data_IF_336340982711
#
_entry.id   IF_336340982711
#
_cell.length_a   1.000
_cell.length_b   1.000
_cell.length_c   1.000
_cell.angle_alpha   90.00
_cell.angle_beta   90.00
_cell.angle_gamma   90.00
#
_symmetry.space_group_name_H-M   'P 1'
#
loop_
_entity.id
_entity.type
_entity.pdbx_description
1 polymer ?
2 polymer ?
3 polymer ?
4 branched ?
5 branched ?
6 non-polymer ?
7 non-polymer ?
#
# COMPACT_ATOMS: atom_id res chain seq x y z
N UNK A 3 18.29 4.26 -31.36
CA UNK A 3 16.90 3.85 -31.59
C UNK A 3 16.47 2.91 -30.47
N UNK A 4 16.84 3.34 -29.24
CA UNK A 4 16.56 2.67 -27.96
C UNK A 4 15.16 3.03 -27.42
N UNK A 5 14.71 2.35 -26.36
CA UNK A 5 13.37 2.57 -25.82
C UNK A 5 13.37 2.81 -24.33
N UNK A 6 12.92 3.99 -23.94
CA UNK A 6 12.89 4.40 -22.54
C UNK A 6 11.54 4.92 -22.09
N UNK A 7 11.34 4.86 -20.78
CA UNK A 7 10.15 5.37 -20.12
C UNK A 7 8.87 5.07 -20.87
N UNK A 8 8.14 6.12 -21.25
CA UNK A 8 6.86 6.02 -21.92
C UNK A 8 6.91 5.25 -23.24
N UNK A 9 7.95 5.48 -24.04
CA UNK A 9 8.13 4.79 -25.31
C UNK A 9 8.27 3.29 -25.07
N UNK A 10 9.02 2.90 -24.03
CA UNK A 10 9.20 1.50 -23.70
C UNK A 10 7.88 0.82 -23.36
N UNK A 11 7.04 1.45 -22.52
CA UNK A 11 5.72 0.91 -22.13
C UNK A 11 4.81 0.75 -23.35
N UNK A 12 4.73 1.80 -24.15
CA UNK A 12 3.95 1.81 -25.37
C UNK A 12 4.40 0.65 -26.27
N UNK A 13 5.73 0.45 -26.42
CA UNK A 13 6.24 -0.65 -27.24
C UNK A 13 5.84 -2.03 -26.67
N UNK A 14 5.93 -2.20 -25.32
CA UNK A 14 5.56 -3.47 -24.67
C UNK A 14 4.06 -3.72 -24.81
N UNK A 15 3.27 -2.65 -24.69
CA UNK A 15 1.83 -2.74 -24.84
C UNK A 15 1.46 -3.19 -26.29
N UNK A 16 2.19 -2.66 -27.28
CA UNK A 16 1.89 -3.01 -28.67
C UNK A 16 2.29 -4.45 -28.97
N UNK A 17 3.48 -4.84 -28.52
CA UNK A 17 4.03 -6.17 -28.73
C UNK A 17 3.25 -7.24 -27.99
N UNK A 18 2.91 -6.97 -26.73
CA UNK A 18 2.21 -7.97 -25.93
C UNK A 18 0.74 -8.05 -26.24
N UNK A 19 0.11 -6.89 -26.46
CA UNK A 19 -1.31 -6.80 -26.75
C UNK A 19 -2.16 -7.53 -25.72
N UNK A 20 -3.05 -8.41 -26.20
CA UNK A 20 -3.99 -9.18 -25.39
C UNK A 20 -3.35 -10.16 -24.43
N UNK A 21 -2.11 -10.59 -24.68
CA UNK A 21 -1.43 -11.55 -23.81
C UNK A 21 -1.12 -11.02 -22.42
N UNK A 22 -0.85 -9.72 -22.35
CA UNK A 22 -0.46 -9.04 -21.12
C UNK A 22 1.02 -9.25 -20.85
N UNK A 23 1.45 -8.90 -19.63
CA UNK A 23 2.83 -9.02 -19.19
C UNK A 23 3.00 -10.12 -18.16
N UNK A 24 4.20 -10.73 -18.12
CA UNK A 24 4.53 -11.84 -17.25
C UNK A 24 5.01 -11.35 -15.89
N UNK A 25 4.78 -12.18 -14.83
CA UNK A 25 5.23 -11.95 -13.46
C UNK A 25 5.40 -13.28 -12.63
N UNK A 26 6.36 -13.26 -11.65
CA UNK A 26 6.85 -14.28 -10.69
C UNK A 26 7.63 -15.39 -11.39
N UNK A 41 19.63 -6.53 -12.94
CA UNK A 41 19.25 -6.07 -14.28
C UNK A 41 17.79 -6.33 -14.59
N UNK A 42 17.28 -5.68 -15.65
CA UNK A 42 15.91 -5.76 -16.13
C UNK A 42 15.84 -5.15 -17.50
N UNK A 43 14.65 -4.74 -17.90
CA UNK A 43 14.37 -4.21 -19.23
C UNK A 43 15.07 -2.89 -19.51
N UNK A 44 15.18 -2.04 -18.48
CA UNK A 44 15.84 -0.75 -18.63
C UNK A 44 17.25 -0.98 -19.14
N UNK A 45 17.95 -1.92 -18.55
CA UNK A 45 19.33 -2.22 -18.92
C UNK A 45 19.44 -2.78 -20.32
N UNK A 46 18.49 -3.65 -20.69
CA UNK A 46 18.50 -4.34 -21.98
C UNK A 46 18.03 -3.51 -23.16
N UNK A 47 17.01 -2.68 -22.94
CA UNK A 47 16.23 -1.98 -23.93
C UNK A 47 16.33 -0.47 -23.86
N UNK A 48 16.69 0.08 -22.73
CA UNK A 48 16.79 1.54 -22.64
C UNK A 48 18.23 2.04 -22.65
N UNK A 49 19.08 1.47 -21.79
CA UNK A 49 20.49 1.85 -21.75
C UNK A 49 21.19 1.29 -22.97
N UNK A 50 20.66 0.18 -23.49
CA UNK A 50 21.12 -0.51 -24.67
C UNK A 50 19.94 -0.71 -25.58
N UNK A 51 20.19 -1.00 -26.84
CA UNK A 51 19.11 -1.30 -27.75
C UNK A 51 18.86 -2.79 -27.66
N UNK A 52 17.59 -3.19 -27.71
CA UNK A 52 17.23 -4.59 -27.70
C UNK A 52 16.39 -4.87 -28.94
N UNK A 53 16.34 -6.12 -29.36
CA UNK A 53 15.51 -6.44 -30.50
C UNK A 53 14.13 -6.93 -30.05
N UNK A 54 13.23 -7.07 -31.00
CA UNK A 54 11.87 -7.52 -30.72
C UNK A 54 11.84 -8.86 -30.01
N UNK A 55 12.75 -9.79 -30.34
CA UNK A 55 12.73 -11.10 -29.66
C UNK A 55 13.05 -10.99 -28.18
N UNK A 56 13.86 -10.00 -27.75
CA UNK A 56 14.16 -9.79 -26.33
C UNK A 56 12.94 -9.19 -25.65
N UNK A 57 12.48 -8.10 -26.22
CA UNK A 57 11.35 -7.39 -25.69
C UNK A 57 10.10 -8.28 -25.51
N UNK A 58 9.82 -9.17 -26.46
CA UNK A 58 8.66 -10.05 -26.41
C UNK A 58 8.77 -11.09 -25.31
N UNK A 59 9.97 -11.32 -24.80
CA UNK A 59 10.12 -12.24 -23.67
C UNK A 59 9.49 -11.67 -22.39
N UNK A 60 9.09 -10.38 -22.38
CA UNK A 60 8.40 -9.77 -21.23
C UNK A 60 6.85 -9.99 -21.28
N UNK A 61 6.35 -10.57 -22.36
CA UNK A 61 4.91 -10.87 -22.50
C UNK A 61 4.53 -12.14 -21.78
N UNK A 62 3.31 -12.20 -21.23
CA UNK A 62 2.79 -13.44 -20.63
C UNK A 62 2.52 -14.44 -21.75
N UNK A 63 2.44 -15.76 -21.45
CA UNK A 63 2.23 -16.76 -22.52
C UNK A 63 0.98 -16.57 -23.37
N UNK B 1 -9.77 -3.76 17.83
CA UNK B 1 -10.95 -4.38 17.22
C UNK B 1 -10.62 -5.63 16.43
N UNK B 2 -11.33 -6.76 16.70
CA UNK B 2 -11.13 -8.02 15.96
C UNK B 2 -11.63 -7.90 14.52
N UNK B 3 -10.72 -8.11 13.55
CA UNK B 3 -10.96 -7.98 12.12
C UNK B 3 -11.99 -8.95 11.55
N UNK B 4 -13.04 -8.38 10.90
CA UNK B 4 -14.07 -9.21 10.25
C UNK B 4 -13.60 -10.17 9.14
N UNK B 5 -12.58 -9.78 8.40
CA UNK B 5 -12.01 -10.62 7.34
C UNK B 5 -10.63 -11.18 7.62
N UNK B 6 -10.04 -11.74 6.57
CA UNK B 6 -8.74 -12.41 6.58
C UNK B 6 -7.57 -11.44 6.54
N UNK B 7 -6.41 -12.01 6.82
CA UNK B 7 -5.12 -11.38 6.63
C UNK B 7 -4.65 -12.03 5.33
N UNK B 8 -4.50 -11.25 4.28
CA UNK B 8 -4.08 -11.81 3.02
C UNK B 8 -2.66 -11.48 2.77
N UNK B 9 -1.96 -12.26 1.93
CA UNK B 9 -0.56 -11.94 1.60
C UNK B 9 -0.47 -10.85 0.54
N UNK B 10 0.74 -10.31 0.37
CA UNK B 10 1.01 -9.32 -0.68
C UNK B 10 0.53 -9.81 -2.04
N UNK B 11 0.00 -8.87 -2.86
CA UNK B 11 -0.55 -9.19 -4.17
C UNK B 11 -0.09 -8.28 -5.26
N UNK B 12 -0.06 -8.85 -6.47
CA UNK B 12 0.31 -8.19 -7.71
C UNK B 12 -0.72 -8.52 -8.79
N UNK B 13 -1.63 -7.57 -9.00
CA UNK B 13 -2.74 -7.69 -9.93
C UNK B 13 -2.47 -6.93 -11.25
N UNK B 14 -2.44 -7.68 -12.36
CA UNK B 14 -2.07 -7.21 -13.68
C UNK B 14 -3.05 -7.65 -14.75
N UNK B 15 -3.03 -6.93 -15.91
CA UNK B 15 -3.67 -7.26 -17.18
C UNK B 15 -5.19 -7.26 -17.17
N UNK B 16 -5.84 -8.06 -16.30
CA UNK B 16 -7.29 -8.06 -16.21
C UNK B 16 -7.77 -8.01 -14.76
N UNK B 17 -9.02 -7.65 -14.61
CA UNK B 17 -9.60 -7.56 -13.28
C UNK B 17 -9.95 -8.87 -12.61
N UNK B 18 -9.97 -10.00 -13.34
CA UNK B 18 -10.35 -11.29 -12.74
C UNK B 18 -9.72 -11.56 -11.35
N UNK B 19 -8.39 -11.46 -11.24
CA UNK B 19 -7.68 -11.77 -10.01
C UNK B 19 -7.91 -10.81 -8.84
N UNK B 20 -8.45 -9.62 -9.12
CA UNK B 20 -8.71 -8.60 -8.12
C UNK B 20 -9.70 -9.04 -7.05
N UNK B 21 -10.62 -9.95 -7.40
CA UNK B 21 -11.60 -10.48 -6.46
C UNK B 21 -10.98 -11.39 -5.40
N UNK B 22 -9.67 -11.72 -5.53
CA UNK B 22 -8.92 -12.45 -4.52
C UNK B 22 -8.83 -11.60 -3.24
N UNK B 23 -9.11 -10.28 -3.34
CA UNK B 23 -9.08 -9.38 -2.19
C UNK B 23 -10.38 -9.29 -1.45
N UNK B 24 -11.45 -9.89 -1.97
CA UNK B 24 -12.81 -9.70 -1.46
C UNK B 24 -12.99 -9.89 0.06
N UNK B 25 -12.20 -10.76 0.73
CA UNK B 25 -12.34 -10.96 2.17
C UNK B 25 -11.19 -10.40 3.06
N UNK B 26 -10.28 -9.56 2.52
CA UNK B 26 -9.14 -9.06 3.31
C UNK B 26 -9.45 -7.84 4.11
N UNK B 27 -8.99 -7.86 5.35
CA UNK B 27 -9.01 -6.76 6.30
C UNK B 27 -7.64 -6.10 6.31
N UNK B 28 -6.62 -6.93 6.28
CA UNK B 28 -5.23 -6.51 6.27
C UNK B 28 -4.54 -7.21 5.11
N UNK B 29 -3.71 -6.49 4.36
CA UNK B 29 -2.83 -7.11 3.37
C UNK B 29 -1.44 -7.08 4.03
N UNK B 30 -0.91 -8.26 4.35
CA UNK B 30 0.37 -8.43 5.03
C UNK B 30 1.38 -8.63 3.87
N UNK B 31 1.86 -7.48 3.37
CA UNK B 31 2.69 -7.35 2.18
C UNK B 31 2.30 -6.08 1.46
N UNK B 32 2.55 -6.01 0.15
CA UNK B 32 2.21 -4.86 -0.67
C UNK B 32 1.05 -5.17 -1.58
N UNK B 33 0.44 -4.12 -2.14
CA UNK B 33 -0.62 -4.25 -3.11
C UNK B 33 -0.23 -3.44 -4.34
N UNK B 34 -0.04 -4.13 -5.46
CA UNK B 34 0.26 -3.51 -6.75
C UNK B 34 -0.88 -3.88 -7.69
N UNK B 35 -1.46 -2.87 -8.32
CA UNK B 35 -2.51 -3.00 -9.34
C UNK B 35 -1.97 -2.24 -10.56
N UNK B 36 -1.76 -2.97 -11.66
CA UNK B 36 -1.09 -2.36 -12.78
C UNK B 36 -1.35 -2.96 -14.11
N UNK B 37 -1.03 -2.15 -15.13
CA UNK B 37 -1.04 -2.54 -16.51
C UNK B 37 -2.34 -3.17 -16.94
N UNK B 38 -3.41 -2.39 -16.82
CA UNK B 38 -4.74 -2.78 -17.29
C UNK B 38 -5.14 -1.86 -18.39
N UNK B 39 -4.85 -2.29 -19.61
CA UNK B 39 -5.00 -1.45 -20.78
C UNK B 39 -6.36 -1.45 -21.42
N UNK B 40 -7.17 -2.49 -21.21
CA UNK B 40 -8.48 -2.53 -21.90
C UNK B 40 -9.68 -2.32 -20.97
N UNK B 41 -9.42 -2.06 -19.67
CA UNK B 41 -10.48 -1.76 -18.70
C UNK B 41 -11.10 -0.38 -19.03
N UNK B 42 -12.36 -0.18 -18.64
CA UNK B 42 -13.13 1.02 -18.87
C UNK B 42 -13.88 1.41 -17.60
N UNK B 43 -14.40 2.64 -17.45
CA UNK B 43 -15.11 3.00 -16.21
C UNK B 43 -16.23 2.06 -15.78
N UNK B 44 -16.92 1.44 -16.75
CA UNK B 44 -18.02 0.50 -16.53
C UNK B 44 -17.57 -0.72 -15.75
N UNK B 45 -16.30 -1.13 -15.92
CA UNK B 45 -15.70 -2.25 -15.17
C UNK B 45 -15.53 -1.96 -13.67
N UNK B 46 -15.51 -0.68 -13.28
CA UNK B 46 -15.32 -0.24 -11.91
C UNK B 46 -16.56 0.34 -11.26
N UNK B 47 -17.67 0.46 -12.01
CA UNK B 47 -18.92 1.00 -11.46
C UNK B 47 -19.46 0.16 -10.27
N UNK B 48 -19.27 -1.18 -10.33
CA UNK B 48 -19.78 -2.08 -9.30
C UNK B 48 -18.68 -2.81 -8.56
N UNK B 49 -17.55 -2.16 -8.31
CA UNK B 49 -16.40 -2.78 -7.70
C UNK B 49 -15.94 -2.07 -6.45
N UNK B 50 -15.93 -2.80 -5.32
CA UNK B 50 -15.62 -2.26 -4.00
C UNK B 50 -15.01 -3.28 -3.07
N UNK B 51 -14.02 -2.86 -2.25
CA UNK B 51 -13.35 -3.69 -1.21
C UNK B 51 -13.39 -2.97 0.15
N UNK B 52 -14.61 -2.90 0.72
CA UNK B 52 -14.81 -2.09 1.94
C UNK B 52 -14.21 -2.67 3.20
N UNK B 53 -13.80 -3.94 3.14
CA UNK B 53 -13.20 -4.62 4.27
C UNK B 53 -11.75 -4.23 4.47
N UNK B 54 -11.03 -3.78 3.42
CA UNK B 54 -9.62 -3.44 3.56
C UNK B 54 -9.36 -2.20 4.41
N UNK B 55 -8.65 -2.39 5.51
CA UNK B 55 -8.37 -1.35 6.51
C UNK B 55 -6.92 -0.95 6.48
N UNK B 56 -6.05 -1.91 6.16
CA UNK B 56 -4.63 -1.67 6.26
C UNK B 56 -3.78 -2.49 5.32
N UNK B 57 -2.67 -1.89 4.85
CA UNK B 57 -1.66 -2.54 4.02
C UNK B 57 -0.36 -2.39 4.80
N UNK B 58 0.38 -3.48 5.09
CA UNK B 58 1.59 -3.35 5.91
C UNK B 58 2.77 -2.73 5.16
N UNK B 59 2.84 -2.94 3.85
CA UNK B 59 3.95 -2.40 3.04
C UNK B 59 3.58 -1.13 2.25
N UNK B 60 3.33 -1.28 0.94
CA UNK B 60 3.01 -0.15 0.08
C UNK B 60 1.87 -0.46 -0.89
N UNK B 61 1.26 0.61 -1.42
CA UNK B 61 0.22 0.55 -2.41
C UNK B 61 0.77 1.23 -3.67
N UNK B 62 0.75 0.50 -4.78
CA UNK B 62 1.22 1.00 -6.06
C UNK B 62 0.14 0.79 -7.15
N UNK B 63 -0.22 1.88 -7.83
CA UNK B 63 -1.18 1.88 -8.91
C UNK B 63 -0.47 2.50 -10.14
N UNK B 64 -0.47 1.76 -11.25
CA UNK B 64 0.23 2.18 -12.46
C UNK B 64 -0.51 1.73 -13.72
N UNK B 65 -0.85 2.65 -14.61
CA UNK B 65 -1.51 2.31 -15.88
C UNK B 65 -2.77 1.45 -15.76
N UNK B 66 -3.72 1.88 -14.91
CA UNK B 66 -5.00 1.18 -14.80
C UNK B 66 -6.02 2.07 -15.51
N UNK B 67 -6.40 1.67 -16.73
CA UNK B 67 -7.33 2.44 -17.58
C UNK B 67 -8.76 2.33 -17.11
N UNK B 68 -9.48 3.43 -17.24
CA UNK B 68 -10.89 3.51 -16.85
C UNK B 68 -11.15 3.79 -15.39
N UNK B 69 -10.13 3.69 -14.52
CA UNK B 69 -10.30 3.93 -13.08
C UNK B 69 -10.17 5.42 -12.83
N UNK B 70 -11.28 6.03 -12.36
CA UNK B 70 -11.46 7.47 -12.16
C UNK B 70 -11.30 7.98 -10.74
N UNK B 71 -11.45 7.09 -9.76
CA UNK B 71 -11.36 7.42 -8.36
C UNK B 71 -11.14 6.13 -7.66
N UNK B 72 -10.59 6.21 -6.46
CA UNK B 72 -10.39 5.06 -5.59
C UNK B 72 -11.41 5.04 -4.46
N UNK B 73 -12.30 6.03 -4.39
CA UNK B 73 -13.27 6.16 -3.30
C UNK B 73 -14.20 4.97 -3.10
N UNK B 74 -14.50 4.22 -4.17
CA UNK B 74 -15.37 3.06 -4.09
C UNK B 74 -14.54 1.82 -4.00
N UNK B 75 -13.34 1.84 -4.58
CA UNK B 75 -12.47 0.68 -4.50
C UNK B 75 -11.96 0.45 -3.07
N UNK B 76 -11.32 1.46 -2.45
CA UNK B 76 -10.75 1.33 -1.10
C UNK B 76 -11.29 2.38 -0.12
N UNK B 77 -12.61 2.33 0.13
CA UNK B 77 -13.23 3.37 0.96
C UNK B 77 -12.76 3.45 2.41
N UNK B 78 -12.30 2.31 2.95
CA UNK B 78 -11.97 2.18 4.37
C UNK B 78 -10.49 2.01 4.68
N UNK B 79 -9.64 2.09 3.65
CA UNK B 79 -8.21 1.97 3.85
C UNK B 79 -7.76 3.15 4.70
N UNK B 80 -7.32 2.84 5.92
CA UNK B 80 -6.97 3.78 6.99
C UNK B 80 -5.46 3.98 7.23
N UNK B 81 -4.68 2.91 7.07
CA UNK B 81 -3.24 2.91 7.34
C UNK B 81 -2.49 2.14 6.29
N UNK B 82 -1.35 2.69 5.86
CA UNK B 82 -0.35 2.04 5.02
C UNK B 82 0.89 2.16 5.89
N UNK B 83 1.36 1.03 6.44
CA UNK B 83 2.45 1.03 7.41
C UNK B 83 3.81 1.32 6.82
N UNK B 84 4.03 0.93 5.55
CA UNK B 84 5.30 1.19 4.91
C UNK B 84 6.45 0.40 5.48
N UNK B 85 6.20 -0.86 5.91
CA UNK B 85 7.23 -1.71 6.51
C UNK B 85 8.31 -1.95 5.54
N UNK B 86 7.90 -2.21 4.30
CA UNK B 86 8.74 -2.34 3.13
C UNK B 86 8.17 -1.28 2.14
N UNK B 87 9.03 -0.66 1.34
CA UNK B 87 8.65 0.45 0.46
C UNK B 87 9.11 0.24 -0.94
N UNK B 88 8.52 0.98 -1.87
CA UNK B 88 8.88 0.94 -3.27
C UNK B 88 9.73 2.19 -3.51
N UNK B 89 11.08 2.04 -3.59
CA UNK B 89 12.04 3.16 -3.74
C UNK B 89 11.84 4.34 -2.73
N UNK B 90 11.48 4.07 -1.46
CA UNK B 90 11.23 5.06 -0.40
C UNK B 90 9.77 5.58 -0.36
N UNK B 91 8.88 5.00 -1.19
CA UNK B 91 7.47 5.37 -1.22
C UNK B 91 6.55 4.30 -0.69
N UNK B 92 5.57 4.73 0.10
CA UNK B 92 4.53 3.86 0.63
C UNK B 92 3.28 3.95 -0.25
N UNK B 93 3.18 5.02 -1.08
CA UNK B 93 2.07 5.23 -1.99
C UNK B 93 2.58 5.73 -3.31
N UNK B 94 2.28 4.98 -4.38
CA UNK B 94 2.73 5.28 -5.73
C UNK B 94 1.53 5.29 -6.68
N UNK B 95 1.25 6.47 -7.28
CA UNK B 95 0.19 6.67 -8.26
C UNK B 95 0.92 7.22 -9.45
N UNK B 96 1.13 6.36 -10.45
CA UNK B 96 1.93 6.72 -11.61
C UNK B 96 1.24 6.35 -12.92
N UNK B 97 1.15 7.31 -13.86
CA UNK B 97 0.57 7.10 -15.20
C UNK B 97 -0.79 6.44 -15.12
N UNK B 98 -1.61 6.94 -14.18
CA UNK B 98 -3.01 6.53 -14.01
C UNK B 98 -3.83 7.52 -14.86
N UNK B 99 -3.80 7.27 -16.21
CA UNK B 99 -4.30 8.09 -17.31
C UNK B 99 -5.72 8.66 -17.11
N UNK B 100 -6.59 7.97 -16.35
CA UNK B 100 -7.97 8.39 -16.17
C UNK B 100 -8.35 8.78 -14.77
N UNK B 101 -7.39 8.74 -13.84
CA UNK B 101 -7.72 9.06 -12.46
C UNK B 101 -7.99 10.54 -12.30
N UNK B 102 -9.19 10.87 -11.82
CA UNK B 102 -9.62 12.25 -11.65
C UNK B 102 -9.40 12.74 -10.19
N UNK B 103 -9.36 11.79 -9.24
CA UNK B 103 -9.15 12.08 -7.83
C UNK B 103 -8.64 10.80 -7.16
N UNK B 104 -7.95 10.93 -6.02
CA UNK B 104 -7.52 9.78 -5.25
C UNK B 104 -8.74 9.20 -4.57
N UNK B 105 -9.41 10.04 -3.78
CA UNK B 105 -10.60 9.62 -3.04
C UNK B 105 -10.42 8.64 -1.91
N UNK B 106 -9.16 8.49 -1.36
CA UNK B 106 -8.88 7.60 -0.22
C UNK B 106 -9.26 8.35 1.06
N UNK B 107 -10.57 8.67 1.20
CA UNK B 107 -11.10 9.53 2.25
C UNK B 107 -10.99 8.99 3.67
N UNK B 108 -10.59 7.71 3.86
CA UNK B 108 -10.35 7.18 5.21
C UNK B 108 -8.86 7.05 5.55
N UNK B 109 -7.96 7.41 4.61
CA UNK B 109 -6.52 7.26 4.85
C UNK B 109 -6.02 8.30 5.83
N UNK B 110 -5.67 7.85 7.05
CA UNK B 110 -5.27 8.72 8.14
C UNK B 110 -3.80 8.79 8.44
N UNK B 111 -3.09 7.68 8.14
CA UNK B 111 -1.69 7.59 8.47
C UNK B 111 -0.92 6.74 7.50
N UNK B 112 0.28 7.21 7.15
CA UNK B 112 1.29 6.47 6.39
C UNK B 112 2.44 6.44 7.38
N UNK B 113 2.67 5.26 7.98
CA UNK B 113 3.53 5.13 9.13
C UNK B 113 4.97 5.35 8.82
N UNK B 114 5.37 4.96 7.61
CA UNK B 114 6.72 5.07 7.12
C UNK B 114 6.67 5.23 5.63
N UNK B 115 7.59 6.04 5.11
CA UNK B 115 7.74 6.27 3.69
C UNK B 115 7.02 7.52 3.22
N UNK B 116 7.13 7.83 1.92
CA UNK B 116 6.57 9.00 1.28
C UNK B 116 5.59 8.67 0.20
N UNK B 117 5.09 9.71 -0.44
CA UNK B 117 4.10 9.64 -1.50
C UNK B 117 4.70 10.12 -2.85
N UNK B 118 4.52 9.31 -3.89
CA UNK B 118 4.89 9.71 -5.23
C UNK B 118 3.67 9.61 -6.12
N UNK B 119 3.15 10.77 -6.55
CA UNK B 119 1.96 10.91 -7.39
C UNK B 119 2.43 11.74 -8.57
N UNK B 120 2.71 11.05 -9.68
CA UNK B 120 3.38 11.63 -10.82
C UNK B 120 2.76 11.20 -12.13
N UNK B 121 2.64 12.15 -13.09
CA UNK B 121 2.23 11.93 -14.47
C UNK B 121 0.82 11.35 -14.62
N UNK B 122 -0.13 11.96 -13.92
CA UNK B 122 -1.55 11.61 -13.92
C UNK B 122 -2.32 12.77 -14.55
N UNK B 123 -2.50 12.71 -15.88
CA UNK B 123 -3.00 13.86 -16.65
C UNK B 123 -4.39 14.36 -16.33
N UNK B 124 -5.22 13.56 -15.66
CA UNK B 124 -6.55 14.02 -15.30
C UNK B 124 -6.66 14.27 -13.79
N UNK B 125 -5.56 14.09 -13.04
CA UNK B 125 -5.64 14.08 -11.58
C UNK B 125 -5.70 15.42 -10.87
N UNK B 126 -6.82 15.57 -10.16
CA UNK B 126 -7.11 16.71 -9.33
C UNK B 126 -7.33 16.26 -7.89
N UNK B 127 -7.79 17.18 -7.04
CA UNK B 127 -8.03 16.93 -5.62
C UNK B 127 -6.73 16.53 -4.91
N UNK B 128 -5.63 17.17 -5.34
CA UNK B 128 -4.32 17.00 -4.73
C UNK B 128 -3.97 18.19 -3.85
N UNK B 129 -4.24 19.43 -4.33
CA UNK B 129 -3.97 20.64 -3.55
C UNK B 129 -4.87 20.74 -2.33
N UNK B 130 -5.97 19.98 -2.32
CA UNK B 130 -6.94 19.94 -1.24
C UNK B 130 -6.58 18.99 -0.10
N UNK B 131 -5.53 18.20 -0.26
CA UNK B 131 -5.12 17.22 0.73
C UNK B 131 -3.98 17.81 1.55
N UNK B 132 -4.12 17.82 2.88
CA UNK B 132 -3.04 18.19 3.78
C UNK B 132 -2.33 16.88 4.16
N UNK B 133 -1.23 16.59 3.46
CA UNK B 133 -0.44 15.39 3.74
C UNK B 133 0.26 15.42 5.08
N UNK B 134 0.49 16.62 5.67
CA UNK B 134 1.14 16.75 7.00
C UNK B 134 0.33 16.05 8.10
N UNK B 135 -0.96 15.81 7.87
CA UNK B 135 -1.82 15.08 8.80
C UNK B 135 -1.68 13.59 8.65
N UNK B 136 -0.98 13.13 7.59
CA UNK B 136 -0.88 11.72 7.21
C UNK B 136 0.54 11.17 7.32
N UNK B 137 1.56 11.98 6.96
CA UNK B 137 3.00 11.61 6.98
C UNK B 137 3.77 12.61 7.81
N UNK B 138 4.86 12.14 8.43
CA UNK B 138 5.78 13.07 9.09
C UNK B 138 6.65 13.68 7.99
N UNK B 139 7.30 12.80 7.18
CA UNK B 139 8.17 13.18 6.07
C UNK B 139 7.40 13.59 4.78
N UNK B 140 6.96 14.86 4.71
CA UNK B 140 6.25 15.40 3.53
C UNK B 140 7.23 16.09 2.58
N UNK B 141 8.45 16.31 3.10
CA UNK B 141 9.51 16.94 2.33
C UNK B 141 10.02 15.97 1.25
N UNK B 142 9.78 14.65 1.42
CA UNK B 142 10.16 13.66 0.44
C UNK B 142 9.03 13.26 -0.51
N UNK B 143 7.86 13.93 -0.41
CA UNK B 143 6.78 13.69 -1.34
C UNK B 143 7.17 14.20 -2.72
N UNK B 144 6.73 13.49 -3.78
CA UNK B 144 7.03 13.89 -5.14
C UNK B 144 5.72 13.86 -5.91
N UNK B 145 5.03 15.01 -5.91
CA UNK B 145 3.71 15.15 -6.49
C UNK B 145 3.76 16.20 -7.56
N UNK B 146 3.99 15.74 -8.80
CA UNK B 146 4.21 16.59 -9.97
C UNK B 146 3.62 15.99 -11.24
N UNK B 147 3.55 16.83 -12.27
CA UNK B 147 3.07 16.50 -13.59
C UNK B 147 1.67 15.86 -13.56
N UNK B 148 0.76 16.50 -12.84
CA UNK B 148 -0.64 16.11 -12.78
C UNK B 148 -1.50 17.26 -13.33
N UNK B 149 -2.79 17.04 -13.65
CA UNK B 149 -3.68 18.13 -14.12
C UNK B 149 -3.60 19.33 -13.15
N UNK B 150 -3.44 19.01 -11.87
CA UNK B 150 -3.30 19.92 -10.74
C UNK B 150 -2.20 20.97 -10.91
N UNK B 151 -1.15 20.68 -11.70
CA UNK B 151 -0.02 21.58 -11.92
C UNK B 151 -0.49 22.95 -12.41
N UNK B 152 -1.47 22.95 -13.37
CA UNK B 152 -2.01 24.18 -13.96
C UNK B 152 -3.26 24.71 -13.18
N UNK B 153 -4.01 25.70 -13.73
CA UNK B 153 -5.18 26.24 -13.02
C UNK B 153 -6.48 25.89 -13.76
N UNK B 154 -6.68 24.58 -13.93
CA UNK B 154 -7.82 23.96 -14.60
C UNK B 154 -8.59 22.99 -13.66
N UNK B 155 -8.09 22.72 -12.44
CA UNK B 155 -8.76 21.79 -11.55
C UNK B 155 -10.00 22.40 -10.94
N UNK B 156 -9.81 23.51 -10.23
CA UNK B 156 -10.88 24.23 -9.56
C UNK B 156 -11.54 23.47 -8.42
N UNK B 157 -10.80 22.53 -7.81
CA UNK B 157 -11.17 21.66 -6.69
C UNK B 157 -12.20 22.22 -5.76
N UNK B 158 -13.38 21.59 -5.78
CA UNK B 158 -14.51 22.09 -5.03
C UNK B 158 -14.92 21.13 -3.95
N UNK B 159 -14.85 21.65 -2.72
CA UNK B 159 -15.06 20.89 -1.49
C UNK B 159 -16.47 20.98 -0.99
N UNK B 160 -16.92 19.96 -0.25
CA UNK B 160 -18.27 19.98 0.35
C UNK B 160 -18.67 21.31 1.04
N UNK B 161 -19.88 21.75 0.72
CA UNK B 161 -20.44 22.98 1.26
C UNK B 161 -20.29 24.24 0.41
N UNK B 162 -19.31 24.28 -0.50
CA UNK B 162 -19.00 25.47 -1.33
C UNK B 162 -20.21 26.06 -2.04
N UNK B 163 -20.98 25.20 -2.73
CA UNK B 163 -22.18 25.63 -3.46
C UNK B 163 -23.19 26.30 -2.52
N UNK B 164 -23.30 25.80 -1.29
CA UNK B 164 -24.20 26.33 -0.27
C UNK B 164 -23.59 27.51 0.51
N UNK B 165 -22.39 27.97 0.11
CA UNK B 165 -21.69 29.07 0.78
C UNK B 165 -21.09 28.70 2.12
N UNK B 166 -20.89 27.39 2.32
CA UNK B 166 -20.39 26.81 3.57
C UNK B 166 -19.00 26.21 3.40
N UNK B 167 -18.31 26.07 4.54
CA UNK B 167 -17.02 25.41 4.62
C UNK B 167 -17.24 24.22 5.54
N UNK B 168 -17.77 23.11 5.00
CA UNK B 168 -18.00 21.90 5.80
C UNK B 168 -16.71 21.20 6.25
N UNK B 169 -15.63 21.36 5.45
CA UNK B 169 -14.35 20.70 5.70
C UNK B 169 -13.45 21.46 6.62
N UNK B 170 -12.57 20.76 7.36
CA UNK B 170 -11.63 21.48 8.22
C UNK B 170 -10.55 22.17 7.39
N UNK B 171 -10.17 23.38 7.77
CA UNK B 171 -9.12 24.04 7.00
C UNK B 171 -7.85 24.04 7.80
N UNK B 172 -6.75 23.79 7.10
CA UNK B 172 -5.42 23.75 7.66
C UNK B 172 -4.46 24.65 6.89
N UNK B 173 -3.31 24.96 7.52
CA UNK B 173 -2.31 25.87 7.01
C UNK B 173 -1.09 25.09 6.62
N UNK B 174 -0.64 25.26 5.36
CA UNK B 174 0.57 24.62 4.85
C UNK B 174 1.44 25.72 4.34
N UNK B 175 2.53 26.00 5.09
CA UNK B 175 3.47 27.06 4.80
C UNK B 175 2.82 28.41 4.50
N UNK B 176 2.09 28.98 5.46
CA UNK B 176 1.41 30.26 5.29
C UNK B 176 0.11 30.26 4.49
N UNK B 177 -0.25 29.14 3.82
CA UNK B 177 -1.54 29.18 3.14
C UNK B 177 -2.54 28.29 3.81
N UNK B 178 -3.66 28.96 4.19
CA UNK B 178 -4.86 28.46 4.88
C UNK B 178 -5.82 27.95 3.82
N UNK B 179 -6.19 26.66 3.89
CA UNK B 179 -7.00 26.01 2.85
C UNK B 179 -7.87 24.92 3.45
N UNK B 180 -9.13 24.80 2.96
CA UNK B 180 -10.15 23.76 3.26
C UNK B 180 -9.70 22.42 2.64
N UNK B 181 -9.70 21.33 3.44
CA UNK B 181 -9.19 20.03 3.04
C UNK B 181 -10.24 18.96 2.79
N UNK B 182 -10.15 18.40 1.60
CA UNK B 182 -11.05 17.37 1.11
C UNK B 182 -10.39 16.44 0.07
N UNK B 183 -11.05 15.28 -0.16
CA UNK B 183 -10.63 14.21 -1.05
C UNK B 183 -11.43 14.20 -2.33
N UNK B 184 -12.73 14.54 -2.27
CA UNK B 184 -13.64 14.62 -3.42
C UNK B 184 -14.68 15.73 -3.17
N UNK B 185 -15.55 15.99 -4.14
CA UNK B 185 -16.63 16.96 -4.00
C UNK B 185 -17.53 16.59 -2.81
N UNK B 186 -17.61 15.30 -2.47
CA UNK B 186 -18.51 14.87 -1.43
C UNK B 186 -17.85 14.28 -0.16
N UNK B 187 -16.49 14.27 -0.06
CA UNK B 187 -15.79 13.75 1.13
C UNK B 187 -14.72 14.69 1.66
N UNK B 188 -14.86 15.10 2.92
CA UNK B 188 -13.86 15.92 3.57
C UNK B 188 -12.69 15.07 3.98
N UNK B 189 -11.53 15.72 4.22
CA UNK B 189 -10.35 15.07 4.81
C UNK B 189 -10.57 15.16 6.27
N UNK B 190 -10.44 14.04 6.99
CA UNK B 190 -10.65 14.07 8.42
C UNK B 190 -9.45 14.66 9.08
N UNK B 191 -9.66 15.59 9.98
CA UNK B 191 -8.56 16.19 10.71
C UNK B 191 -9.01 16.19 12.15
N UNK B 192 -8.12 15.72 13.03
CA UNK B 192 -8.36 15.59 14.45
C UNK B 192 -7.70 16.71 15.17
N UNK B 193 -8.17 16.99 16.39
CA UNK B 193 -7.48 17.98 17.22
C UNK B 193 -6.02 17.57 17.46
N UNK B 194 -5.23 18.60 17.68
CA UNK B 194 -3.80 18.52 17.95
C UNK B 194 -3.53 17.64 19.15
N UNK B 195 -4.39 17.69 20.19
CA UNK B 195 -4.24 16.84 21.40
C UNK B 195 -4.24 15.35 21.09
N UNK B 196 -4.88 14.91 19.99
CA UNK B 196 -4.95 13.51 19.60
C UNK B 196 -3.66 12.97 19.05
N UNK B 197 -2.77 13.89 18.68
CA UNK B 197 -1.50 13.52 18.07
C UNK B 197 -1.77 12.57 16.89
N UNK B 198 -1.06 11.47 16.83
CA UNK B 198 -1.16 10.51 15.73
C UNK B 198 -2.22 9.41 15.96
N UNK B 199 -2.92 9.46 17.13
CA UNK B 199 -3.82 8.41 17.52
C UNK B 199 -5.16 8.37 16.80
N UNK B 200 -5.58 9.49 16.23
CA UNK B 200 -6.87 9.56 15.61
C UNK B 200 -7.95 9.93 16.59
N UNK B 201 -9.14 10.09 16.09
CA UNK B 201 -10.26 10.46 16.91
C UNK B 201 -11.50 9.85 16.32
N UNK B 202 -12.58 9.75 17.11
CA UNK B 202 -13.88 9.25 16.64
C UNK B 202 -14.52 10.30 15.71
N UNK B 203 -15.69 9.95 15.15
CA UNK B 203 -16.42 10.86 14.28
C UNK B 203 -16.71 12.18 14.99
N UNK B 204 -16.92 12.13 16.31
CA UNK B 204 -17.23 13.30 17.10
C UNK B 204 -16.00 14.11 17.55
N UNK B 205 -14.81 13.73 17.09
CA UNK B 205 -13.57 14.45 17.41
C UNK B 205 -12.89 14.11 18.73
N UNK B 206 -13.33 13.02 19.39
CA UNK B 206 -12.78 12.60 20.68
C UNK B 206 -11.59 11.70 20.44
N UNK B 207 -10.50 11.98 21.13
CA UNK B 207 -9.26 11.21 20.96
C UNK B 207 -9.35 9.73 21.25
N UNK B 208 -8.73 8.99 20.34
CA UNK B 208 -8.52 7.56 20.45
C UNK B 208 -7.42 7.37 21.49
N UNK B 209 -7.33 6.13 21.97
CA UNK B 209 -6.27 5.67 22.85
C UNK B 209 -4.89 5.82 22.19
N UNK B 210 -3.85 6.02 22.99
CA UNK B 210 -2.47 6.23 22.56
C UNK B 210 -1.91 5.04 21.81
N UNK B 211 -2.52 3.85 21.96
CA UNK B 211 -2.12 2.66 21.22
C UNK B 211 -2.83 2.56 19.83
N UNK B 212 -3.85 3.40 19.59
CA UNK B 212 -4.51 3.44 18.29
C UNK B 212 -3.67 4.21 17.32
N UNK B 213 -4.09 4.01 16.07
CA UNK B 213 -3.52 4.67 14.94
C UNK B 213 -4.65 5.07 14.00
N UNK B 214 -4.82 6.36 13.76
CA UNK B 214 -5.76 6.86 12.77
C UNK B 214 -7.23 6.96 13.10
N UNK B 215 -7.84 5.89 13.64
CA UNK B 215 -9.27 5.92 13.91
C UNK B 215 -9.67 4.88 14.95
N UNK B 216 -10.81 5.09 15.63
CA UNK B 216 -11.41 4.22 16.63
C UNK B 216 -12.91 4.42 16.65
N UNK B 217 -13.67 3.45 17.21
CA UNK B 217 -15.12 3.55 17.36
C UNK B 217 -15.51 4.23 18.67
N UNK B 218 -14.61 4.19 19.66
CA UNK B 218 -14.82 4.80 20.99
C UNK B 218 -13.51 5.39 21.47
N UNK B 219 -13.60 6.50 22.19
CA UNK B 219 -12.39 7.17 22.67
C UNK B 219 -11.74 6.46 23.84
N UNK B 220 -10.44 6.70 23.98
CA UNK B 220 -9.60 6.21 25.05
C UNK B 220 -9.89 4.73 25.45
N UNK B 221 -9.88 3.82 24.44
CA UNK B 221 -10.09 2.38 24.62
C UNK B 221 -9.28 1.63 23.56
N UNK B 222 -8.28 0.83 23.99
CA UNK B 222 -7.43 0.11 23.04
C UNK B 222 -8.03 -1.12 22.39
N UNK B 223 -9.29 -1.44 22.74
CA UNK B 223 -9.99 -2.55 22.11
C UNK B 223 -10.96 -2.02 21.07
N UNK B 224 -10.95 -0.69 20.86
CA UNK B 224 -11.88 -0.01 19.96
C UNK B 224 -11.17 0.70 18.82
N UNK B 225 -9.88 0.37 18.59
CA UNK B 225 -9.06 0.93 17.49
C UNK B 225 -9.40 0.31 16.17
N UNK B 226 -9.34 1.09 15.10
CA UNK B 226 -9.46 0.57 13.73
C UNK B 226 -8.09 -0.09 13.30
N UNK B 227 -7.00 0.50 13.79
CA UNK B 227 -5.65 0.06 13.54
C UNK B 227 -4.80 0.46 14.75
N UNK B 228 -3.68 -0.26 14.95
CA UNK B 228 -2.73 -0.11 16.07
C UNK B 228 -1.49 0.64 15.74
N UNK B 229 -0.98 1.38 16.71
CA UNK B 229 0.27 2.12 16.59
C UNK B 229 1.43 1.16 16.60
N UNK B 230 1.41 0.19 17.54
CA UNK B 230 2.50 -0.79 17.66
C UNK B 230 2.07 -2.21 17.22
N UNK B 231 1.54 -3.02 18.15
CA UNK B 231 1.13 -4.37 17.82
C UNK B 231 -0.30 -4.66 18.13
N UNK B 232 -0.85 -5.62 17.41
CA UNK B 232 -2.21 -6.05 17.55
C UNK B 232 -2.32 -7.46 18.16
N UNK B 233 -3.16 -7.63 19.14
CA UNK B 233 -3.31 -8.91 19.79
C UNK B 233 -4.77 -9.16 20.08
N UNK B 234 -5.36 -10.18 19.43
CA UNK B 234 -6.76 -10.57 19.61
C UNK B 234 -7.72 -9.41 19.93
N UNK B 235 -7.88 -8.53 18.93
CA UNK B 235 -8.75 -7.36 19.04
C UNK B 235 -8.32 -6.33 20.07
N UNK B 236 -7.02 -6.15 20.24
CA UNK B 236 -6.48 -5.17 21.19
C UNK B 236 -5.17 -4.63 20.73
N UNK B 237 -4.96 -3.32 20.88
CA UNK B 237 -3.69 -2.67 20.52
C UNK B 237 -2.79 -2.59 21.73
N UNK B 238 -1.58 -3.18 21.60
CA UNK B 238 -0.54 -3.26 22.65
C UNK B 238 0.83 -2.68 22.20
N UNK B 239 1.58 -2.10 23.17
CA UNK B 239 2.91 -1.54 22.91
C UNK B 239 3.94 -2.58 22.49
N UNK B 240 3.96 -3.73 23.15
CA UNK B 240 4.86 -4.83 22.78
C UNK B 240 4.10 -6.12 23.03
N UNK B 241 4.49 -7.21 22.36
CA UNK B 241 3.87 -8.49 22.56
C UNK B 241 4.32 -9.06 23.90
N UNK B 242 3.35 -9.43 24.77
CA UNK B 242 3.73 -10.02 26.06
C UNK B 242 3.97 -11.51 25.85
N UNK B 243 4.62 -12.19 26.81
CA UNK B 243 4.72 -13.66 26.70
C UNK B 243 3.31 -14.23 26.97
N UNK B 244 2.97 -15.31 26.31
CA UNK B 244 3.85 -16.14 25.51
C UNK B 244 3.79 -15.85 24.01
N UNK B 245 3.54 -14.60 23.62
CA UNK B 245 3.43 -14.25 22.21
C UNK B 245 4.72 -13.73 21.57
N UNK B 246 4.82 -13.82 20.23
CA UNK B 246 5.96 -13.34 19.46
C UNK B 246 5.56 -12.25 18.54
N UNK B 247 6.49 -11.33 18.28
CA UNK B 247 6.29 -10.23 17.33
C UNK B 247 6.36 -10.75 15.91
N UNK B 248 5.32 -10.49 15.13
CA UNK B 248 5.26 -10.99 13.76
C UNK B 248 4.96 -9.85 12.79
N UNK B 249 5.77 -9.81 11.73
CA UNK B 249 5.67 -8.86 10.61
C UNK B 249 5.53 -7.42 11.04
N UNK B 250 6.15 -7.08 12.18
CA UNK B 250 6.12 -5.72 12.75
C UNK B 250 4.69 -5.14 13.02
N UNK B 251 3.68 -6.00 13.18
CA UNK B 251 2.35 -5.47 13.49
C UNK B 251 1.46 -6.40 14.31
N UNK B 252 1.77 -7.70 14.38
CA UNK B 252 0.89 -8.54 15.18
C UNK B 252 1.60 -9.53 16.13
N UNK B 253 0.87 -9.96 17.18
CA UNK B 253 1.34 -10.91 18.19
C UNK B 253 0.80 -12.25 17.83
N UNK B 254 1.69 -13.21 17.75
CA UNK B 254 1.31 -14.57 17.39
C UNK B 254 1.88 -15.53 18.42
N UNK B 255 1.28 -16.70 18.51
CA UNK B 255 1.73 -17.67 19.50
C UNK B 255 2.70 -18.67 18.86
N UNK B 256 3.38 -19.45 19.69
CA UNK B 256 4.31 -20.43 19.20
C UNK B 256 3.71 -21.35 18.14
N UNK B 257 2.48 -21.82 18.40
CA UNK B 257 1.78 -22.75 17.54
C UNK B 257 1.59 -22.21 16.12
N UNK B 258 1.31 -20.90 15.99
CA UNK B 258 1.12 -20.23 14.71
C UNK B 258 2.42 -20.25 13.93
N UNK B 259 3.51 -19.87 14.62
CA UNK B 259 4.83 -19.82 14.02
C UNK B 259 5.26 -21.21 13.58
N UNK B 260 4.89 -22.21 14.37
CA UNK B 260 5.17 -23.61 14.10
C UNK B 260 4.40 -24.12 12.90
N UNK B 261 3.11 -23.79 12.82
CA UNK B 261 2.26 -24.18 11.69
C UNK B 261 2.77 -23.61 10.37
N UNK B 262 3.30 -22.39 10.37
CA UNK B 262 3.89 -21.76 9.18
C UNK B 262 5.12 -22.54 8.72
N UNK B 263 5.98 -22.83 9.68
CA UNK B 263 7.21 -23.58 9.48
C UNK B 263 6.95 -24.96 8.82
N UNK B 264 5.95 -25.71 9.32
CA UNK B 264 5.64 -27.04 8.85
C UNK B 264 4.66 -27.07 7.65
N UNK B 265 4.22 -25.90 7.16
CA UNK B 265 3.44 -25.83 5.92
C UNK B 265 4.51 -25.76 4.84
N UNK B 266 5.59 -25.00 5.11
CA UNK B 266 6.70 -24.84 4.18
C UNK B 266 7.63 -26.08 4.12
N UNK B 267 7.07 -27.30 3.93
CA UNK B 267 7.88 -28.50 3.85
C UNK B 267 8.21 -28.79 2.38
N UNK B 268 7.31 -29.48 1.64
CA UNK B 268 7.48 -29.77 0.21
C UNK B 268 7.06 -28.54 -0.60
N UNK B 269 7.53 -28.45 -1.88
CA UNK B 269 7.25 -27.37 -2.86
C UNK B 269 7.74 -26.01 -2.36
N UNK B 270 9.06 -25.81 -2.47
CA UNK B 270 9.76 -24.59 -2.05
C UNK B 270 9.28 -23.30 -2.78
N UNK B 271 8.40 -23.45 -3.80
CA UNK B 271 7.81 -22.39 -4.64
C UNK B 271 6.77 -21.53 -3.87
N UNK B 272 6.03 -20.68 -4.62
CA UNK B 272 4.97 -19.78 -4.18
C UNK B 272 5.37 -18.83 -3.01
N UNK B 273 6.68 -18.69 -2.76
CA UNK B 273 7.23 -17.79 -1.75
C UNK B 273 7.04 -18.23 -0.31
N UNK B 274 7.67 -19.39 0.05
CA UNK B 274 7.60 -19.90 1.43
C UNK B 274 8.97 -20.01 2.12
N UNK B 275 8.93 -19.85 3.46
CA UNK B 275 10.07 -19.98 4.36
C UNK B 275 9.64 -20.85 5.52
N UNK B 276 10.61 -21.52 6.11
CA UNK B 276 10.41 -22.29 7.33
C UNK B 276 10.74 -21.31 8.46
N UNK B 277 9.68 -20.72 9.11
CA UNK B 277 9.77 -19.68 10.12
C UNK B 277 10.47 -20.12 11.38
N UNK B 278 11.19 -19.18 12.00
CA UNK B 278 11.99 -19.44 13.21
C UNK B 278 11.74 -18.40 14.27
N UNK B 279 12.13 -18.70 15.51
CA UNK B 279 12.03 -17.77 16.63
C UNK B 279 13.41 -17.19 16.87
N UNK B 280 13.50 -15.87 16.92
CA UNK B 280 14.73 -15.15 17.24
C UNK B 280 14.40 -13.83 17.88
N UNK B 281 14.93 -13.61 19.10
CA UNK B 281 14.73 -12.42 19.91
C UNK B 281 13.26 -11.96 20.03
N UNK B 282 12.36 -12.92 20.39
CA UNK B 282 10.90 -12.72 20.60
C UNK B 282 10.15 -12.31 19.35
N UNK B 283 10.70 -12.71 18.20
CA UNK B 283 10.09 -12.47 16.90
C UNK B 283 9.98 -13.79 16.17
N UNK B 284 8.93 -13.94 15.38
CA UNK B 284 8.75 -15.09 14.51
C UNK B 284 9.18 -14.59 13.12
N UNK B 285 10.31 -15.11 12.60
CA UNK B 285 10.86 -14.57 11.36
C UNK B 285 11.14 -15.62 10.26
N UNK B 286 11.25 -15.16 8.98
CA UNK B 286 11.41 -16.09 7.86
C UNK B 286 12.59 -17.02 7.96
N UNK B 287 13.73 -16.48 8.38
CA UNK B 287 14.94 -17.28 8.52
C UNK B 287 15.84 -16.74 9.62
N UNK B 288 16.70 -17.62 10.13
CA UNK B 288 17.73 -17.28 11.09
C UNK B 288 18.66 -16.27 10.44
N UNK B 289 19.16 -15.30 11.21
CA UNK B 289 20.18 -14.40 10.66
C UNK B 289 21.51 -15.12 10.46
N UNK B 290 22.48 -14.47 9.81
CA UNK B 290 23.79 -15.08 9.56
C UNK B 290 24.49 -15.34 10.88
N UNK B 291 25.10 -16.51 10.99
CA UNK B 291 25.82 -16.95 12.19
C UNK B 291 24.98 -17.80 13.11
N UNK B 292 23.72 -18.03 12.72
CA UNK B 292 22.78 -18.82 13.49
C UNK B 292 22.20 -19.90 12.65
N UNK B 293 21.82 -20.97 13.32
CA UNK B 293 21.18 -22.13 12.74
C UNK B 293 20.03 -22.47 13.63
N UNK B 294 19.06 -23.11 13.06
CA UNK B 294 17.86 -23.37 13.76
C UNK B 294 17.79 -24.72 14.47
N UNK B 295 17.78 -24.64 15.82
CA UNK B 295 17.54 -25.76 16.74
C UNK B 295 16.14 -26.24 16.33
N UNK B 296 16.07 -27.50 15.92
CA UNK B 296 14.92 -28.11 15.25
C UNK B 296 13.68 -28.36 16.11
N UNK B 297 13.88 -28.70 17.39
CA UNK B 297 12.82 -29.11 18.31
C UNK B 297 11.95 -27.99 18.85
N UNK B 298 12.37 -26.74 18.65
CA UNK B 298 11.69 -25.59 19.25
C UNK B 298 11.82 -24.33 18.42
N UNK B 299 12.13 -24.47 17.12
CA UNK B 299 12.23 -23.38 16.13
C UNK B 299 13.14 -22.24 16.52
N UNK B 300 14.00 -22.45 17.52
CA UNK B 300 14.82 -21.40 18.06
C UNK B 300 16.17 -21.23 17.45
N UNK B 301 16.47 -20.03 16.95
CA UNK B 301 17.79 -19.74 16.42
C UNK B 301 18.84 -19.80 17.52
N UNK B 302 19.88 -20.61 17.31
CA UNK B 302 21.04 -20.75 18.19
C UNK B 302 22.28 -20.43 17.36
N UNK B 303 23.31 -19.77 17.94
CA UNK B 303 24.49 -19.42 17.13
C UNK B 303 25.29 -20.66 16.77
N UNK B 304 26.02 -20.64 15.64
CA UNK B 304 26.72 -21.85 15.24
C UNK B 304 28.12 -21.89 15.77
N UNK B 305 28.49 -23.07 16.31
CA UNK B 305 29.83 -23.37 16.77
C UNK B 305 30.54 -23.72 15.47
N UNK B 306 31.37 -22.78 15.05
CA UNK B 306 32.04 -22.84 13.76
C UNK B 306 31.06 -22.43 12.68
N UNK B 307 31.45 -22.48 11.40
CA UNK B 307 30.51 -22.07 10.34
C UNK B 307 29.18 -22.84 10.36
N UNK B 308 28.12 -22.18 9.91
CA UNK B 308 26.79 -22.74 9.85
C UNK B 308 26.66 -23.74 8.71
N UNK B 309 25.82 -24.79 8.88
CA UNK B 309 25.60 -25.75 7.79
C UNK B 309 24.94 -25.13 6.56
N UNK C 3 11.45 5.85 -12.06
CA UNK C 3 10.70 5.39 -13.27
C UNK C 3 11.38 4.20 -13.95
N UNK C 4 12.70 4.32 -14.23
CA UNK C 4 13.48 3.20 -14.75
C UNK C 4 13.48 2.15 -13.61
N UNK C 5 13.55 2.60 -12.31
CA UNK C 5 13.47 1.68 -11.18
C UNK C 5 12.09 1.05 -11.15
N UNK C 6 11.03 1.81 -11.53
CA UNK C 6 9.71 1.23 -11.60
C UNK C 6 9.67 0.10 -12.68
N UNK C 7 10.06 0.41 -13.93
CA UNK C 7 10.03 -0.53 -15.05
C UNK C 7 10.85 -1.77 -14.83
N UNK C 8 11.98 -1.65 -14.12
CA UNK C 8 12.85 -2.78 -13.86
C UNK C 8 12.18 -3.77 -12.92
N UNK C 9 11.51 -3.23 -11.89
CA UNK C 9 10.81 -3.98 -10.86
C UNK C 9 9.54 -4.64 -11.35
N UNK C 10 8.74 -3.93 -12.17
CA UNK C 10 7.48 -4.47 -12.66
C UNK C 10 7.71 -5.37 -13.88
N UNK C 11 8.49 -4.94 -14.92
CA UNK C 11 8.76 -5.77 -16.10
C UNK C 11 9.82 -6.86 -15.91
N UNK C 12 9.34 -8.12 -16.05
CA UNK C 12 10.14 -9.32 -15.89
C UNK C 12 9.90 -10.31 -17.05
N UNK C 13 11.00 -10.81 -17.69
CA UNK C 13 10.84 -11.83 -18.76
C UNK C 13 10.97 -13.22 -18.15
N UNK C 14 10.82 -14.36 -18.92
CA UNK C 14 11.04 -15.72 -18.38
C UNK C 14 10.47 -16.84 -19.22
#
# INVERSE_FOLDING_TARGET
GPETLCGAELVDALQFVCGDRGFYFNKPTGYGSSSRRAPQTGIVDECCFRSCDLRRLEMYCAPLKPAKSA
HLYPGEVCPGMDIRNNLTRLHELENCSVIEGHLQILLMFKTRPEDFRDLSFPKLIMITDYLLLFRVYGLESLKDLFPNLTVIRGSRLFFNYALVIFEMVHLKELGLYNLMNITRGSVRIEKNNELCYLATIDWSRILDSVEDNHIVLNKDDNEECGDICPGTAKGKTNCPATVINGQFVERCWTHSHCQKVCPTICKSHGCTAEGLCCHSECLGNCSQPDDPTKCVACRNFYLDGRCVETCPPPYYHFQDWRCVNFSFCQDLHHKCKNSRRQGCHQYVIHNNKCIPECPSGYTMNSSNLLCTPCLGPCPKSSSLVPR
VFENFLHNSIFVPRPE
#
